data_IF_893542090440
#
_entry.id   IF_893542090440
#
_cell.length_a   1.000
_cell.length_b   1.000
_cell.length_c   1.000
_cell.angle_alpha   90.00
_cell.angle_beta   90.00
_cell.angle_gamma   90.00
#
_symmetry.space_group_name_H-M   'P 1'
#
loop_
_entity.id
_entity.type
_entity.pdbx_description
1 polymer ?
#
# COMPACT_ATOMS: atom_id res chain seq x y z
N UNK A 1 46.98 8.13 25.16
CA UNK A 1 45.92 6.53 24.63
C UNK A 1 44.19 6.84 24.53
N UNK A 2 43.68 6.99 25.39
CA UNK A 2 42.56 7.02 25.57
C UNK A 2 41.57 8.02 24.48
N UNK A 3 41.85 9.11 24.05
CA UNK A 3 41.03 9.84 22.96
C UNK A 3 41.33 9.28 21.46
N UNK A 4 42.38 8.89 20.81
CA UNK A 4 42.19 8.25 19.88
C UNK A 4 41.76 7.20 19.47
N UNK A 5 41.51 6.14 20.77
CA UNK A 5 39.88 5.06 20.36
C UNK A 5 38.49 5.55 20.54
N UNK A 6 38.67 6.60 21.44
CA UNK A 6 37.09 7.00 21.41
C UNK A 6 36.84 8.11 20.09
N UNK A 7 37.83 8.35 19.40
CA UNK A 7 37.65 9.49 18.03
C UNK A 7 37.26 7.98 16.77
N UNK A 8 38.20 7.23 16.61
CA UNK A 8 38.11 6.18 16.05
C UNK A 8 36.69 5.25 16.01
N UNK A 9 36.57 4.73 17.23
CA UNK A 9 34.90 4.23 17.26
C UNK A 9 33.85 5.32 17.06
N UNK A 10 34.21 6.61 17.03
CA UNK A 10 32.63 7.60 16.76
C UNK A 10 32.51 7.61 15.30
N UNK A 11 34.15 7.56 14.70
CA UNK A 11 34.24 7.65 12.88
C UNK A 11 33.76 6.53 12.29
N UNK A 12 33.98 5.40 13.01
CA UNK A 12 33.40 3.43 12.55
C UNK A 12 31.22 3.51 12.77
N UNK A 13 31.59 4.38 13.64
CA UNK A 13 30.38 4.07 13.79
C UNK A 13 29.50 5.30 12.91
N UNK A 14 30.00 6.61 12.56
CA UNK A 14 29.17 7.37 11.80
C UNK A 14 29.34 6.96 10.43
N UNK A 15 30.99 5.98 10.03
CA UNK A 15 31.37 5.50 8.10
C UNK A 15 29.65 4.09 8.15
N UNK A 16 29.10 3.79 9.16
CA UNK A 16 28.56 2.37 9.50
C UNK A 16 27.21 2.85 8.97
N UNK A 17 26.46 4.37 9.54
CA UNK A 17 25.67 4.46 8.48
C UNK A 17 25.04 5.68 7.74
N UNK A 18 26.54 5.86 7.12
CA UNK A 18 26.40 6.38 5.60
C UNK A 18 26.07 5.90 4.68
N UNK A 19 25.76 4.39 4.69
CA UNK A 19 25.26 2.85 3.36
C UNK A 19 23.84 2.80 4.00
N UNK A 20 23.34 2.85 5.04
CA UNK A 20 21.74 2.82 4.88
C UNK A 20 21.03 3.45 3.67
N UNK A 21 21.36 3.00 2.35
CA UNK A 21 20.33 3.51 1.60
C UNK A 21 18.77 3.02 1.69
N UNK A 22 18.15 4.45 1.54
CA UNK A 22 16.74 4.32 1.93
C UNK A 22 16.30 3.30 0.79
N UNK A 23 15.87 2.05 1.66
CA UNK A 23 15.09 1.25 0.62
C UNK A 23 13.31 1.72 -0.16
N UNK A 24 13.23 2.05 -1.92
CA UNK A 24 12.41 2.25 -2.26
C UNK A 24 11.40 1.22 -2.09
N UNK A 25 10.45 0.97 -1.41
CA UNK A 25 10.06 -0.32 -2.02
C UNK A 25 9.17 -0.13 -3.31
N UNK A 26 8.67 -0.93 -4.02
CA UNK A 26 7.67 -1.03 -5.17
C UNK A 26 6.30 -0.96 -5.01
N UNK A 27 5.73 -0.26 -5.37
CA UNK A 27 4.35 -0.05 -5.12
C UNK A 27 3.52 -0.46 -6.34
N UNK A 28 2.92 -1.91 -5.99
CA UNK A 28 2.15 -2.47 -6.67
C UNK A 28 0.53 -2.21 -6.81
N UNK A 29 0.12 -1.22 -7.41
CA UNK A 29 -1.71 -0.83 -7.34
C UNK A 29 -2.82 -1.86 -7.91
N UNK A 30 -3.04 -3.53 -7.43
CA UNK A 30 -4.26 -4.18 -8.02
C UNK A 30 -5.46 -3.37 -8.46
N UNK A 31 -5.90 -2.84 -9.37
CA UNK A 31 -7.35 -2.49 -9.39
C UNK A 31 -8.76 -3.51 -10.10
N UNK A 32 -9.16 -4.21 -9.18
CA UNK A 32 -10.18 -4.71 -10.29
C UNK A 32 -11.94 -4.08 -10.54
N UNK A 33 -12.52 -4.22 -11.45
CA UNK A 33 -13.25 -3.48 -12.20
C UNK A 33 -14.87 -4.40 -11.75
N UNK A 34 -15.54 -3.63 -10.78
CA UNK A 34 -16.87 -4.35 -10.39
C UNK A 34 -17.00 -5.46 -9.04
N UNK A 35 -15.60 -5.31 -8.65
CA UNK A 35 -15.41 -6.50 -7.37
C UNK A 35 -16.01 -6.30 -6.16
N UNK A 36 -16.94 -6.54 -5.70
CA UNK A 36 -17.96 -6.35 -4.58
C UNK A 36 -16.96 -7.10 -3.65
N UNK A 37 -17.35 -6.37 -2.13
CA UNK A 37 -16.57 -6.88 -1.03
C UNK A 37 -17.10 -8.33 -0.40
N UNK A 38 -18.47 -8.84 -0.74
CA UNK A 38 -18.98 -10.06 -1.19
C UNK A 38 -17.97 -10.94 -1.43
N UNK A 39 -17.48 -10.57 -2.87
CA UNK A 39 -16.54 -11.37 -3.32
C UNK A 39 -15.11 -11.73 -2.61
N UNK A 40 -14.86 -11.98 -2.02
CA UNK A 40 -13.50 -11.90 -1.12
C UNK A 40 -13.80 -13.42 -0.27
N UNK A 41 -13.53 -14.44 0.18
CA UNK A 41 -14.23 -14.81 0.71
C UNK A 41 -13.38 -15.32 1.92
N UNK A 42 -12.25 -14.46 2.12
CA UNK A 42 -11.62 -14.25 3.38
C UNK A 42 -12.08 -12.91 4.36
N UNK A 43 -13.61 -12.41 3.56
CA UNK A 43 -14.10 -11.07 3.98
C UNK A 43 -15.68 -12.18 4.68
N UNK A 44 -15.87 -13.52 3.70
CA UNK A 44 -17.63 -14.37 3.94
C UNK A 44 -17.08 -15.46 3.84
N UNK A 45 -16.64 -16.31 4.81
CA UNK A 45 -16.45 -17.87 4.92
C UNK A 45 -17.26 -18.60 4.10
N UNK A 46 -18.86 -17.86 4.06
CA UNK A 46 -20.03 -18.71 3.27
C UNK A 46 -19.85 -18.32 1.52
N UNK A 47 -18.55 -17.85 1.34
CA UNK A 47 -18.77 -17.72 0.12
C UNK A 47 -18.53 -18.50 -0.56
N UNK A 48 -19.09 -18.52 -1.90
CA UNK A 48 -18.72 -19.77 -2.72
C UNK A 48 -18.02 -19.79 -3.80
N UNK A 49 -17.24 -18.30 -3.90
CA UNK A 49 -15.89 -17.90 -5.26
C UNK A 49 -14.76 -18.53 -3.90
N UNK A 50 -13.98 -19.15 -4.65
CA UNK A 50 -12.25 -19.55 -3.74
C UNK A 50 -11.62 -18.48 -4.40
N UNK A 51 -11.12 -17.56 -3.35
CA UNK A 51 -10.35 -16.29 -3.95
C UNK A 51 -8.70 -16.72 -3.19
N UNK A 52 -8.36 -17.82 -3.32
CA UNK A 52 -6.66 -18.18 -2.31
C UNK A 52 -5.71 -16.85 -2.50
N UNK A 53 -5.47 -16.65 -3.55
CA UNK A 53 -4.56 -15.34 -3.28
C UNK A 53 -4.73 -14.35 -3.16
N UNK A 54 -5.78 -13.64 -3.12
CA UNK A 54 -6.61 -12.63 -2.21
C UNK A 54 -6.69 -12.78 -0.42
N UNK A 55 -7.17 -14.55 -0.36
CA UNK A 55 -6.96 -14.92 1.18
C UNK A 55 -5.44 -14.71 1.85
N UNK A 56 -4.95 -15.04 0.93
CA UNK A 56 -3.06 -14.75 1.41
C UNK A 56 -3.04 -13.40 1.57
N UNK A 57 -3.41 -12.85 0.66
CA UNK A 57 -2.94 -10.73 0.73
C UNK A 57 -3.58 -10.44 2.00
N UNK A 58 -4.49 -11.06 2.28
CA UNK A 58 -5.26 -10.60 3.84
C UNK A 58 -4.92 -10.51 4.98
N UNK A 59 -4.52 -12.24 4.61
CA UNK A 59 -3.68 -12.63 6.03
C UNK A 59 -2.30 -12.37 6.20
N UNK A 60 -1.39 -11.66 5.01
CA UNK A 60 -0.39 -11.75 4.92
C UNK A 60 -0.19 -9.73 5.52
N UNK A 61 -0.96 -9.32 5.13
CA UNK A 61 -1.36 -7.82 5.49
C UNK A 61 -2.30 -7.04 6.34
N UNK A 62 -3.06 -5.88 5.39
CA UNK A 62 -4.01 -5.54 6.45
C UNK A 62 -5.26 -5.20 5.21
N UNK A 63 -6.54 -4.92 6.07
CA UNK A 63 -7.91 -5.11 5.09
C UNK A 63 -8.56 -4.15 5.74
N UNK A 64 -9.19 -3.66 4.73
CA UNK A 64 -10.11 -2.16 5.41
C UNK A 64 -11.63 -2.62 5.48
N UNK A 65 -12.06 -2.52 5.80
CA UNK A 65 -13.82 -3.05 5.81
C UNK A 65 -14.56 -1.61 6.01
N UNK A 66 -13.84 -0.44 5.73
CA UNK A 66 -14.92 0.21 5.46
C UNK A 66 -13.49 1.32 4.66
N UNK A 67 -14.14 0.73 3.40
CA UNK A 67 -13.20 1.59 1.94
C UNK A 67 -14.30 1.84 1.12
N UNK A 68 -14.51 3.44 0.69
CA UNK A 68 -16.05 3.61 -0.19
C UNK A 68 -14.89 4.51 -1.65
N UNK A 69 -15.63 3.43 -2.56
CA UNK A 69 -15.04 4.47 -3.52
C UNK A 69 -15.57 6.57 -4.00
N UNK A 70 -14.87 6.94 -4.74
CA UNK A 70 -16.10 8.45 -4.56
C UNK A 70 -16.69 8.61 -5.31
N UNK A 71 -17.45 6.91 -6.57
CA UNK A 71 -18.02 7.10 -7.34
C UNK A 71 -19.09 5.56 -7.42
N UNK A 72 -19.68 5.65 -8.11
CA UNK A 72 -20.45 4.12 -8.23
C UNK A 72 -20.11 3.90 -9.55
N UNK A 73 -19.31 4.91 -10.76
CA UNK A 73 -18.88 4.11 -12.26
C UNK A 73 -17.55 4.45 -12.29
N UNK A 74 -16.95 3.83 -13.37
CA UNK A 74 -15.80 3.64 -13.39
C UNK A 74 -14.59 4.43 -13.67
N UNK A 75 -15.30 5.38 -14.54
CA UNK A 75 -14.33 6.80 -15.11
C UNK A 75 -14.22 7.69 -13.49
N UNK A 76 -15.12 8.34 -12.76
CA UNK A 76 -14.96 9.20 -11.80
C UNK A 76 -13.89 8.36 -9.91
N UNK A 77 -14.51 7.11 -10.49
CA UNK A 77 -13.52 6.57 -9.64
C UNK A 77 -12.00 6.19 -9.66
N UNK A 78 -12.02 6.22 -11.38
CA UNK A 78 -10.18 5.57 -11.50
C UNK A 78 -9.62 7.00 -11.84
N UNK A 79 -10.25 8.60 -11.95
CA UNK A 79 -9.96 9.78 -11.61
C UNK A 79 -9.29 10.13 -10.10
N UNK A 80 -10.25 9.56 -9.53
CA UNK A 80 -9.76 9.66 -7.99
C UNK A 80 -8.69 9.29 -7.24
N UNK A 81 -8.73 7.60 -7.48
CA UNK A 81 -7.53 6.71 -7.52
C UNK A 81 -6.13 7.75 -7.82
N UNK A 82 -6.14 8.07 -9.35
CA UNK A 82 -5.16 8.33 -10.40
C UNK A 82 -4.87 9.77 -10.01
N UNK A 83 -5.67 10.74 -9.30
CA UNK A 83 -5.22 12.16 -9.00
C UNK A 83 -5.75 12.89 -7.73
N UNK A 84 -6.25 12.04 -6.59
CA UNK A 84 -6.34 11.83 -5.47
C UNK A 84 -6.99 13.09 -5.13
N UNK A 85 -8.24 13.73 -6.00
CA UNK A 85 -9.13 14.23 -5.79
C UNK A 85 -10.83 14.00 -6.36
N UNK A 86 -11.60 13.99 -5.74
CA UNK A 86 -12.88 14.06 -5.88
C UNK A 86 -13.35 14.19 -7.66
N UNK A 87 -14.02 13.96 -8.16
CA UNK A 87 -14.50 13.78 -9.66
C UNK A 87 -14.61 15.28 -9.95
N UNK A 88 -15.78 15.61 -9.09
CA UNK A 88 -16.53 16.94 -9.62
C UNK A 88 -15.42 18.02 -8.91
N UNK A 89 -14.11 17.87 -8.76
CA UNK A 89 -13.27 18.64 -8.64
C UNK A 89 -12.38 18.98 -10.08
N UNK A 90 -13.15 18.17 -10.85
CA UNK A 90 -12.22 18.22 -12.22
C UNK A 90 -13.12 19.24 -13.58
N UNK A 91 -12.54 19.44 -14.39
CA UNK A 91 -13.01 20.07 -15.72
C UNK A 91 -13.50 19.47 -16.64
N UNK A 92 -13.11 17.65 -16.76
CA UNK A 92 -13.42 17.12 -17.99
C UNK A 92 -14.91 16.33 -17.17
N UNK A 93 -16.13 16.68 -17.77
CA UNK A 93 -17.15 15.82 -17.82
C UNK A 93 -17.57 14.96 -18.81
#
# INVERSE_FOLDING_TARGET
MKPITSIVIALAWAVANLGAAEQRPNIIVILADDLGVGDIQAHYPDNKIATPNLDRLVREGMSFTDAHSPSAVCSPTRYGLLTGRYAWRTRLQ
#
